data_IF_339780246148
#
_entry.id   IF_339780246148
#
_cell.length_a   1.000
_cell.length_b   1.000
_cell.length_c   1.000
_cell.angle_alpha   90.00
_cell.angle_beta   90.00
_cell.angle_gamma   90.00
#
_symmetry.space_group_name_H-M   'P 1'
#
loop_
_entity.id
_entity.type
_entity.pdbx_description
1 polymer ?
#
# COMPACT_ATOMS: atom_id res chain seq x y z
N UNK A 1 -4.50 9.85 2.72
CA UNK A 1 -5.40 8.26 3.13
C UNK A 1 -4.51 7.34 4.45
N UNK A 2 -5.36 6.79 5.45
CA UNK A 2 -4.90 6.16 6.40
C UNK A 2 -4.97 4.76 6.11
N UNK A 3 -4.20 4.10 6.84
CA UNK A 3 -3.80 2.29 6.81
C UNK A 3 -5.62 2.52 7.23
N UNK A 4 -5.34 1.04 6.69
CA UNK A 4 -7.20 0.24 7.31
C UNK A 4 -6.59 -1.22 7.28
N UNK A 5 -5.94 -1.93 6.62
CA UNK A 5 -5.75 -3.36 6.75
C UNK A 5 -4.67 -3.89 5.54
N UNK A 6 -3.85 -4.71 5.90
CA UNK A 6 -3.42 -5.61 5.41
C UNK A 6 -3.88 -7.23 4.58
N UNK A 7 -3.49 -7.81 3.93
CA UNK A 7 -3.29 -9.14 3.48
C UNK A 7 -3.75 -10.09 4.22
N UNK A 8 -2.88 -10.36 5.48
CA UNK A 8 -3.24 -11.31 6.30
C UNK A 8 -4.30 -11.18 7.16
N UNK A 9 -5.35 -9.88 7.25
CA UNK A 9 -6.27 -9.64 8.31
C UNK A 9 -7.91 -9.10 7.17
N UNK A 10 -7.49 -9.89 5.50
CA UNK A 10 -8.85 -9.23 4.41
C UNK A 10 -8.84 -10.99 3.85
N UNK A 11 -10.42 -11.17 3.20
CA UNK A 11 -10.90 -11.94 3.21
C UNK A 11 -9.35 -11.61 1.38
N UNK A 12 -9.09 -13.18 1.66
CA UNK A 12 -8.38 -13.59 0.08
C UNK A 12 -8.60 -13.23 -1.39
N UNK A 13 -9.49 -13.41 -1.48
CA UNK A 13 -10.24 -13.27 -2.99
C UNK A 13 -10.50 -11.63 -3.05
N UNK A 14 -11.08 -10.77 -1.84
CA UNK A 14 -11.20 -9.19 -2.30
C UNK A 14 -9.61 -8.25 -2.26
N UNK A 15 -8.63 -8.99 -2.07
CA UNK A 15 -7.08 -8.68 -2.60
C UNK A 15 -7.03 -8.85 -3.17
N UNK A 16 -6.58 -10.38 -4.08
CA UNK A 16 -6.27 -10.95 -5.43
C UNK A 16 -7.22 -9.92 -6.56
N UNK A 17 -8.56 -9.58 -6.24
CA UNK A 17 -9.14 -8.35 -7.06
C UNK A 17 -8.32 -7.14 -7.06
N UNK A 18 -8.41 -6.47 -5.80
CA UNK A 18 -7.26 -5.49 -6.15
C UNK A 18 -6.07 -5.18 -6.97
N UNK A 19 -5.19 -6.44 -6.76
CA UNK A 19 -4.00 -6.71 -7.18
C UNK A 19 -4.27 -6.35 -8.58
N UNK A 20 -4.99 -7.71 -8.84
CA UNK A 20 -5.24 -7.76 -10.61
C UNK A 20 -5.34 -7.28 -11.37
N UNK A 21 -6.19 -5.96 -10.69
CA UNK A 21 -6.70 -4.56 -11.44
C UNK A 21 -5.54 -3.53 -10.70
N UNK A 22 -4.82 -3.89 -10.01
CA UNK A 22 -3.49 -2.69 -9.60
C UNK A 22 -2.54 -1.67 -10.71
N UNK A 23 -2.38 -0.83 -10.62
CA UNK A 23 -1.64 -0.09 -11.64
C UNK A 23 -0.20 0.44 -10.74
N UNK A 24 0.47 0.35 -11.06
CA UNK A 24 1.70 0.45 -10.27
C UNK A 24 2.12 2.31 -10.61
N UNK A 25 2.55 2.88 -9.54
CA UNK A 25 2.80 4.60 -9.28
C UNK A 25 3.97 4.68 -8.32
N UNK A 26 4.64 5.74 -8.35
CA UNK A 26 5.63 6.18 -8.10
C UNK A 26 5.43 6.69 -6.37
N UNK A 27 6.77 6.49 -5.52
CA UNK A 27 6.28 7.03 -4.27
C UNK A 27 5.87 8.38 -3.98
N UNK A 28 6.47 9.09 -5.37
CA UNK A 28 5.59 10.39 -5.08
C UNK A 28 4.40 10.58 -5.43
N UNK A 29 4.26 10.09 -5.93
CA UNK A 29 2.38 10.07 -6.36
C UNK A 29 1.60 9.24 -5.12
N UNK A 30 2.41 8.27 -4.71
CA UNK A 30 1.71 7.55 -3.68
C UNK A 30 1.54 8.65 -2.00
N UNK A 31 2.47 9.46 -2.06
CA UNK A 31 2.84 10.54 -1.13
C UNK A 31 2.15 11.54 -1.11
N UNK A 32 1.67 11.78 -2.45
CA UNK A 32 0.69 12.88 -2.82
C UNK A 32 -1.03 12.23 -2.03
N UNK A 33 -0.80 11.37 -1.98
CA UNK A 33 -2.18 10.60 -1.60
C UNK A 33 -2.01 9.85 0.49
N UNK A 34 -1.10 9.50 0.49
CA UNK A 34 -0.99 8.83 2.08
C UNK A 34 -0.24 9.75 2.93
N UNK A 35 -0.61 9.94 3.92
CA UNK A 35 0.01 10.43 5.03
C UNK A 35 1.01 9.83 5.71
N UNK A 36 2.11 10.90 5.97
CA UNK A 36 3.59 10.72 6.32
C UNK A 36 3.63 9.57 7.06
N UNK A 37 2.84 9.98 8.34
CA UNK A 37 3.17 9.65 9.56
C UNK A 37 2.52 8.05 9.37
N UNK A 38 1.33 7.71 9.21
CA UNK A 38 1.00 6.53 8.72
C UNK A 38 2.49 5.23 7.76
N UNK A 39 2.79 5.92 7.79
CA UNK A 39 4.09 5.48 6.86
C UNK A 39 5.49 5.36 8.26
N UNK A 40 5.15 5.95 8.71
CA UNK A 40 6.21 6.21 9.96
C UNK A 40 5.98 5.22 10.98
N UNK A 41 4.74 5.29 11.10
CA UNK A 41 4.11 4.02 11.91
C UNK A 41 3.68 2.58 11.73
N UNK A 42 4.01 1.96 10.52
CA UNK A 42 3.54 1.08 9.55
C UNK A 42 5.13 0.12 9.50
N UNK A 43 6.01 1.53 9.18
CA UNK A 43 7.49 1.06 8.89
C UNK A 43 8.85 2.15 9.67
N UNK A 44 8.61 1.74 10.62
CA UNK A 44 9.45 2.79 11.66
C UNK A 44 10.77 2.89 11.88
N UNK A 45 11.52 1.65 10.58
CA UNK A 45 12.35 1.72 10.87
C UNK A 45 13.20 1.35 9.49
N UNK A 46 12.18 2.19 8.27
CA UNK A 46 12.54 2.17 6.92
C UNK A 46 12.52 3.30 7.11
N UNK A 47 11.37 4.26 7.25
CA UNK A 47 11.16 5.48 6.65
C UNK A 47 12.62 6.26 7.36
N UNK A 48 13.11 7.39 6.29
CA UNK A 48 12.63 7.78 5.12
C UNK A 48 12.77 6.69 3.92
N UNK A 49 13.99 5.54 4.36
CA UNK A 49 14.56 4.91 2.58
C UNK A 49 13.59 3.42 2.32
N UNK A 50 12.21 3.64 2.63
CA UNK A 50 11.18 2.53 2.47
C UNK A 50 10.95 2.62 0.51
N UNK A 51 11.13 3.75 0.07
CA UNK A 51 11.13 3.97 -1.27
C UNK A 51 12.34 3.50 -1.79
N UNK A 52 13.55 3.36 -1.02
CA UNK A 52 14.81 3.35 -1.72
C UNK A 52 14.75 1.40 -1.45
N UNK A 53 13.99 0.46 -0.87
CA UNK A 53 14.27 -0.89 -0.63
C UNK A 53 13.84 -1.16 -2.28
N UNK A 54 14.38 -2.25 -3.05
CA UNK A 54 14.22 -2.67 -4.70
C UNK A 54 12.90 -3.91 -4.11
N UNK A 55 12.91 -4.18 -2.95
CA UNK A 55 11.63 -5.42 -2.27
C UNK A 55 10.20 -4.23 -2.10
N UNK A 56 10.00 -3.27 -2.12
CA UNK A 56 8.95 -2.23 -2.15
C UNK A 56 8.32 -2.11 -3.07
N UNK A 57 7.24 -1.95 -3.83
CA UNK A 57 6.20 -1.37 -4.73
C UNK A 57 5.00 -0.71 -4.08
N UNK A 58 4.60 0.21 -5.45
CA UNK A 58 3.63 1.28 -4.61
C UNK A 58 1.99 0.90 -5.61
N UNK A 59 0.98 0.72 -5.49
CA UNK A 59 0.12 0.75 -6.34
C UNK A 59 -0.99 1.22 -6.00
N UNK A 60 -1.72 1.84 -6.88
CA UNK A 60 -3.28 2.61 -7.16
C UNK A 60 -4.17 1.35 -7.47
N UNK A 61 -5.35 1.11 -6.70
CA UNK A 61 -6.28 0.36 -7.24
C UNK A 61 -7.68 0.40 -6.44
N UNK A 62 -8.90 -0.08 -6.48
CA UNK A 62 -9.90 -0.13 -5.88
C UNK A 62 -10.23 -1.21 -4.90
N UNK A 63 -9.81 -1.19 -4.09
CA UNK A 63 -10.57 -2.34 -2.81
C UNK A 63 -11.83 -2.00 -2.14
N UNK A 64 -12.80 -2.70 -2.67
CA UNK A 64 -14.13 -2.67 -2.20
C UNK A 64 -14.98 -2.07 -2.87
N UNK A 65 -14.44 -1.34 -3.82
CA UNK A 65 -15.39 -0.56 -4.70
C UNK A 65 -14.98 1.01 -4.19
N UNK A 66 -14.18 0.64 -3.51
CA UNK A 66 -13.02 2.16 -3.15
C UNK A 66 -11.97 2.46 -3.73
N UNK A 67 -11.64 3.55 -3.99
CA UNK A 67 -10.62 3.96 -4.45
C UNK A 67 -9.40 3.54 -3.33
N UNK A 68 -8.18 3.70 -3.65
CA UNK A 68 -7.30 2.61 -2.38
C UNK A 68 -5.45 2.67 -3.24
N UNK A 69 -4.63 3.05 -2.12
CA UNK A 69 -3.24 3.09 -2.78
C UNK A 69 -2.60 2.12 -2.20
N UNK A 70 -1.88 0.93 -2.21
CA UNK A 70 -1.39 -0.30 -1.47
C UNK A 70 0.15 -0.02 -1.76
N UNK A 71 1.30 -0.68 -0.58
CA UNK A 71 2.67 -0.47 -0.40
C UNK A 71 2.39 -2.10 -0.52
N UNK A 72 3.44 -2.98 -1.48
CA UNK A 72 3.80 -4.60 -1.79
C UNK A 72 4.93 -4.02 -1.03
N UNK A 73 5.14 -5.16 -0.10
CA UNK A 73 6.55 -5.94 1.25
C UNK A 73 6.21 -6.76 1.34
N UNK A 74 7.45 -7.33 0.90
CA UNK A 74 7.85 -8.72 1.67
C UNK A 74 6.02 -9.95 1.26
N UNK A 75 5.78 -9.43 0.24
CA UNK A 75 4.32 -10.08 -0.01
C UNK A 75 3.14 -9.91 0.74
N UNK A 76 3.15 -8.68 1.21
CA UNK A 76 2.23 -8.43 2.03
C UNK A 76 1.87 -6.98 1.53
N UNK A 77 0.59 -7.22 1.01
CA UNK A 77 -0.27 -5.85 0.86
C UNK A 77 -1.09 -4.71 1.70
N UNK A 78 -0.12 -3.55 2.14
CA UNK A 78 -1.09 -2.66 3.55
C UNK A 78 -1.15 -1.60 2.48
N UNK A 79 -3.18 -1.59 2.78
CA UNK A 79 -4.17 -0.78 2.18
C UNK A 79 -4.39 -0.03 2.54
N UNK A 80 -4.77 1.32 2.00
CA UNK A 80 -4.85 2.73 2.42
C UNK A 80 -5.72 2.96 1.34
N UNK A 81 -7.17 3.67 2.05
CA UNK A 81 -8.29 4.05 1.54
C UNK A 81 -9.28 5.25 2.75
#
# INVERSE_FOLDING_TARGET
>A
MRYKTNCTASSGKSIQAMVDNAKEISWDDFMVEVDEGEIDELFPSKHPHISEDYAVEFYRSTFLGVPCVFVQHSAIEYVFY
#
